data_IF_017252838847
#
_entry.id   IF_017252838847
#
_cell.length_a   1.000
_cell.length_b   1.000
_cell.length_c   1.000
_cell.angle_alpha   90.00
_cell.angle_beta   90.00
_cell.angle_gamma   90.00
#
_symmetry.space_group_name_H-M   'P 1'
#
loop_
_entity.id
_entity.type
_entity.pdbx_description
1 polymer ?
#
# COMPACT_ATOMS: atom_id res chain seq x y z
N UNK A 1 -2.92 -15.14 -11.04
CA UNK A 1 -2.51 -14.20 -9.51
C UNK A 1 -0.97 -13.94 -9.78
N UNK A 2 -0.91 -13.10 -9.38
CA UNK A 2 0.56 -11.94 -9.32
C UNK A 2 0.48 -12.62 -8.09
N UNK A 3 2.16 -12.58 -8.18
CA UNK A 3 2.82 -13.15 -6.76
C UNK A 3 4.15 -12.07 -6.36
N UNK A 4 3.56 -11.39 -5.23
CA UNK A 4 3.92 -9.99 -4.60
C UNK A 4 5.03 -10.39 -3.42
N UNK A 5 6.23 -9.66 -3.44
CA UNK A 5 7.30 -9.97 -2.45
C UNK A 5 6.89 -9.08 -1.24
N UNK A 6 6.80 -9.30 -0.14
CA UNK A 6 7.13 -7.92 1.04
C UNK A 6 8.53 -8.26 1.50
N UNK A 7 8.99 -7.18 1.36
CA UNK A 7 10.66 -6.63 1.39
C UNK A 7 10.84 -5.49 2.96
N UNK A 8 11.82 -5.71 3.43
CA UNK A 8 12.74 -5.07 4.41
C UNK A 8 12.43 -3.14 3.48
N UNK A 9 11.91 -2.41 4.25
CA UNK A 9 12.15 -1.23 3.95
C UNK A 9 13.53 -0.31 4.11
N UNK A 10 13.89 0.95 3.75
CA UNK A 10 14.76 1.79 4.37
C UNK A 10 15.19 1.84 5.44
N UNK A 11 14.31 1.84 6.56
CA UNK A 11 14.15 1.49 8.11
C UNK A 11 13.76 0.28 8.54
N UNK A 12 14.58 0.19 9.92
CA UNK A 12 13.42 -0.95 10.85
C UNK A 12 11.71 -0.88 10.90
N UNK A 13 10.88 -1.71 10.55
CA UNK A 13 9.33 -1.73 10.34
C UNK A 13 8.75 -1.16 9.45
N UNK A 14 9.43 -1.14 8.24
CA UNK A 14 9.02 -0.39 7.17
C UNK A 14 9.02 -1.25 5.84
N UNK A 15 8.09 -1.38 5.16
CA UNK A 15 8.41 -2.68 3.83
C UNK A 15 8.25 -1.73 2.76
N UNK A 16 8.66 -2.52 1.69
CA UNK A 16 8.53 -2.70 0.45
C UNK A 16 7.79 -3.67 -0.17
N UNK A 17 6.69 -3.41 -1.20
CA UNK A 17 6.26 -4.72 -1.95
C UNK A 17 5.88 -4.44 -3.38
N UNK A 18 6.96 -5.44 -3.77
CA UNK A 18 7.75 -5.70 -5.08
C UNK A 18 6.75 -6.70 -5.99
N UNK A 19 6.09 -6.30 -7.00
CA UNK A 19 5.79 -7.54 -8.02
C UNK A 19 7.07 -8.52 -8.54
N UNK A 20 6.98 -9.39 -8.25
CA UNK A 20 8.09 -10.70 -8.66
C UNK A 20 7.89 -11.01 -9.68
N UNK A 21 7.44 -10.64 -10.54
CA UNK A 21 7.35 -10.84 -12.24
C UNK A 21 8.14 -9.79 -13.13
N UNK A 22 8.07 -8.58 -12.47
CA UNK A 22 7.92 -7.21 -13.44
C UNK A 22 9.08 -6.86 -12.78
N UNK A 23 9.61 -6.68 -11.10
CA UNK A 23 10.61 -6.62 -10.12
C UNK A 23 10.20 -4.64 -9.61
N UNK A 24 9.19 -4.44 -10.58
CA UNK A 24 8.07 -3.32 -10.36
C UNK A 24 8.20 -3.11 -8.65
N UNK A 25 7.29 -2.23 -8.31
CA UNK A 25 6.97 -1.78 -6.49
C UNK A 25 5.69 -1.28 -6.57
N UNK A 26 4.67 -1.30 -5.44
CA UNK A 26 3.89 -0.77 -5.29
C UNK A 26 3.99 0.56 -4.36
N UNK A 27 3.47 2.12 -5.30
CA UNK A 27 4.23 2.90 -5.34
C UNK A 27 2.74 4.14 -5.49
N UNK A 28 3.06 5.84 -5.11
CA UNK A 28 2.45 6.61 -6.36
C UNK A 28 2.92 7.95 -6.28
N UNK A 29 2.71 8.32 -7.05
CA UNK A 29 3.39 10.03 -7.76
C UNK A 29 3.21 11.02 -6.89
N UNK A 30 4.62 11.80 -6.57
CA UNK A 30 4.65 12.96 -5.64
C UNK A 30 4.08 12.83 -4.07
N UNK A 31 3.49 13.50 -3.60
CA UNK A 31 2.90 13.47 -2.18
C UNK A 31 1.62 12.38 -1.92
N UNK A 32 2.05 12.08 -0.89
CA UNK A 32 1.07 10.77 -0.08
C UNK A 32 -0.51 12.03 -0.22
N UNK A 33 -0.89 12.02 -0.78
CA UNK A 33 -2.17 12.93 -0.60
C UNK A 33 -3.63 11.97 -1.26
N UNK A 34 -4.82 12.30 -0.02
CA UNK A 34 -6.33 11.45 -0.65
C UNK A 34 -6.38 11.61 -2.08
N UNK A 35 -7.09 10.28 -2.41
CA UNK A 35 -6.83 10.02 -3.81
C UNK A 35 -5.89 9.40 -4.83
N UNK A 36 -4.36 9.72 -4.48
CA UNK A 36 -3.64 9.58 -5.36
C UNK A 36 -3.93 8.07 -5.55
N UNK A 37 -3.65 8.14 -7.37
CA UNK A 37 -3.90 6.30 -7.39
C UNK A 37 -2.69 6.11 -6.96
N UNK A 38 -2.44 4.34 -6.65
CA UNK A 38 -1.46 3.66 -6.25
C UNK A 38 -1.27 2.88 -7.32
N UNK A 39 0.06 2.73 -8.21
CA UNK A 39 0.52 2.69 -9.48
C UNK A 39 1.64 1.47 -9.02
N UNK A 40 2.19 0.92 -9.74
CA UNK A 40 3.24 0.21 -10.00
C UNK A 40 4.45 1.06 -10.27
N UNK A 41 5.76 1.10 -9.97
CA UNK A 41 6.58 1.81 -10.59
C UNK A 41 7.63 1.25 -10.15
N UNK A 42 9.73 1.59 -10.78
CA UNK A 42 10.75 1.08 -10.30
C UNK A 42 11.17 1.44 -9.35
N UNK A 43 10.95 2.69 -9.09
CA UNK A 43 11.04 3.23 -7.79
C UNK A 43 10.63 2.70 -6.26
N UNK A 44 11.11 2.15 -5.42
CA UNK A 44 10.33 1.72 -4.17
C UNK A 44 9.92 2.86 -3.31
N UNK A 45 8.70 2.27 -2.55
CA UNK A 45 8.33 3.53 -1.87
C UNK A 45 8.12 3.03 0.01
N UNK A 46 8.25 2.92 0.55
CA UNK A 46 8.31 2.51 2.25
C UNK A 46 7.03 2.53 2.49
N UNK A 47 6.64 1.70 3.51
CA UNK A 47 4.87 1.22 3.53
C UNK A 47 5.23 1.15 5.28
N UNK A 48 4.05 1.35 6.05
CA UNK A 48 4.00 0.68 7.29
C UNK A 48 3.05 0.06 7.49
N UNK A 49 3.09 -1.76 7.96
CA UNK A 49 2.51 -2.77 7.56
C UNK A 49 1.62 -2.35 9.19
N UNK A 50 0.45 -2.18 9.60
CA UNK A 50 -0.24 -2.26 10.62
C UNK A 50 -1.44 -3.02 10.73
N UNK A 51 -1.30 -3.85 11.87
CA UNK A 51 -2.82 -4.86 12.28
C UNK A 51 -4.01 -4.24 11.92
N UNK A 52 -4.84 -5.00 10.72
CA UNK A 52 -6.00 -4.34 10.62
C UNK A 52 -7.45 -5.27 11.90
N UNK A 53 -8.57 -4.71 12.01
CA UNK A 53 -9.33 -5.88 12.89
C UNK A 53 -9.43 -7.01 12.65
N UNK A 54 -9.73 -7.47 11.50
CA UNK A 54 -9.52 -8.55 10.77
C UNK A 54 -8.61 -9.23 11.33
N UNK A 55 -8.41 -10.53 12.02
CA UNK A 55 -7.29 -11.05 11.48
C UNK A 55 -6.47 -11.81 10.50
N UNK A 56 -5.18 -11.87 10.84
CA UNK A 56 -4.35 -11.91 9.22
C UNK A 56 -4.43 -10.66 8.10
N UNK A 57 -4.99 -9.72 8.38
CA UNK A 57 -5.36 -8.41 7.71
C UNK A 57 -4.35 -7.63 8.12
N UNK A 58 -4.04 -6.19 7.17
CA UNK A 58 -3.15 -5.27 7.58
C UNK A 58 -3.77 -4.13 7.05
N UNK A 59 -3.31 -2.96 7.23
CA UNK A 59 -3.60 -1.90 6.73
C UNK A 59 -1.96 -1.15 5.71
N UNK A 60 -1.96 -1.04 4.85
CA UNK A 60 -0.62 -0.68 3.81
C UNK A 60 -0.76 0.98 4.10
N UNK A 61 -0.04 1.95 4.83
CA UNK A 61 -0.22 3.13 5.31
C UNK A 61 1.28 3.58 4.48
N UNK A 62 0.74 4.66 3.79
CA UNK A 62 2.01 5.84 3.20
C UNK A 62 2.70 6.89 3.87
N UNK A 63 3.87 7.41 3.45
CA UNK A 63 4.62 8.33 4.55
C UNK A 63 4.45 9.75 3.64
N UNK A 64 4.03 10.72 4.12
CA UNK A 64 4.44 12.00 3.37
C UNK A 64 5.88 11.94 2.80
N UNK A 65 6.23 12.61 1.92
CA UNK A 65 7.42 12.64 0.84
C UNK A 65 8.28 13.68 1.97
N UNK A 66 9.87 13.11 2.19
CA UNK A 66 10.73 13.32 3.19
C UNK A 66 10.25 13.64 4.86
N UNK A 67 9.42 12.70 4.53
CA UNK A 67 8.71 13.08 6.36
C UNK A 67 9.03 11.22 7.12
N UNK A 68 9.61 11.56 8.07
CA UNK A 68 9.89 10.32 9.33
C UNK A 68 8.43 9.88 9.19
N UNK A 69 7.30 10.43 9.16
CA UNK A 69 5.99 10.12 9.81
C UNK A 69 5.14 9.95 8.77
N UNK A 70 4.25 8.96 9.11
CA UNK A 70 2.97 7.91 8.06
C UNK A 70 2.29 9.14 8.16
N UNK A 71 1.84 9.63 7.17
CA UNK A 71 0.19 9.66 6.71
C UNK A 71 -0.86 9.18 7.11
N UNK A 72 -1.89 9.17 7.75
CA UNK A 72 -3.09 8.43 7.67
C UNK A 72 -3.56 8.07 6.91
N UNK A 73 -3.20 8.05 5.61
CA UNK A 73 -3.28 7.52 4.22
C UNK A 73 -3.42 6.25 4.12
N UNK A 74 -3.81 5.57 3.46
CA UNK A 74 -3.99 3.33 3.56
C UNK A 74 -3.80 3.45 1.81
N UNK A 75 -3.42 2.15 1.26
CA UNK A 75 -3.96 1.60 0.70
C UNK A 75 -5.14 1.19 0.18
N UNK A 76 -6.11 1.37 -0.52
CA UNK A 76 -7.27 1.29 -0.54
C UNK A 76 -7.86 0.76 -2.10
N UNK A 77 -9.43 0.14 -2.06
CA UNK A 77 -9.72 -0.22 -2.98
C UNK A 77 -10.38 1.67 -3.58
N UNK A 78 -10.39 2.34 -4.98
CA UNK A 78 -10.66 3.32 -5.19
C UNK A 78 -13.09 3.40 -5.11
N UNK A 79 -12.88 4.02 -4.44
CA UNK A 79 -14.98 4.09 -4.53
C UNK A 79 -15.48 4.55 -5.86
N UNK A 80 -14.36 5.39 -6.73
CA UNK A 80 -14.63 5.85 -7.64
C UNK A 80 -15.42 4.90 -8.42
N UNK A 81 -16.51 4.66 -9.26
CA UNK A 81 -17.15 3.69 -10.52
C UNK A 81 -16.55 3.83 -11.98
N UNK A 82 -14.97 3.32 -11.19
CA UNK A 82 -14.24 3.42 -13.21
C UNK A 82 -13.73 1.85 -13.54
N UNK A 83 -13.67 1.81 -14.73
CA UNK A 83 -13.54 0.90 -14.87
C UNK A 83 -12.07 0.98 -16.15
N UNK A 84 -10.60 0.22 -15.65
CA UNK A 84 -10.23 -0.80 -14.35
C UNK A 84 -10.62 -0.54 -12.65
N UNK A 85 -11.44 -1.03 -12.35
CA UNK A 85 -11.26 -0.88 -10.72
C UNK A 85 -9.87 -0.32 -10.46
N UNK A 86 -9.75 0.44 -9.79
CA UNK A 86 -8.22 1.18 -9.58
C UNK A 86 -7.87 1.35 -7.67
N UNK A 87 -6.72 0.96 -7.18
CA UNK A 87 -6.57 1.40 -5.63
C UNK A 87 -5.98 3.04 -5.63
N UNK A 88 -6.20 3.49 -4.71
CA UNK A 88 -5.78 4.63 -4.36
C UNK A 88 -5.35 4.97 -2.35
N UNK A 89 -4.66 6.29 -2.37
CA UNK A 89 -4.25 6.77 -0.87
C UNK A 89 -5.73 6.80 -0.27
N UNK A 90 -6.26 6.44 0.87
CA UNK A 90 -7.86 7.12 1.29
C UNK A 90 -7.47 7.21 2.88
N UNK A 91 -8.19 8.37 3.39
CA UNK A 91 -7.94 8.49 4.78
C UNK A 91 -8.43 7.19 5.48
N UNK A 92 -7.48 6.68 6.22
CA UNK A 92 -7.44 5.24 7.02
C UNK A 92 -9.09 5.34 7.78
N UNK A 93 -10.33 4.24 8.33
CA UNK A 93 -11.06 4.37 8.76
C UNK A 93 -10.58 3.03 9.38
N UNK A 94 -11.10 2.79 10.78
CA UNK A 94 -11.29 1.26 11.25
C UNK A 94 -12.17 0.70 10.97
N UNK A 95 -13.40 0.61 10.34
CA UNK A 95 -14.54 -0.16 10.45
C UNK A 95 -14.66 -1.22 9.37
N UNK A 96 -13.74 -0.71 7.88
CA UNK A 96 -13.55 -0.81 6.80
C UNK A 96 -12.98 -1.88 5.70
N UNK A 97 -13.07 -1.96 4.55
CA UNK A 97 -12.85 -2.63 3.58
C UNK A 97 -11.31 -2.32 3.03
N UNK A 98 -10.23 -1.52 3.75
CA UNK A 98 -9.05 -0.84 3.42
C UNK A 98 -7.87 -1.84 4.13
N UNK A 99 -8.08 -3.11 4.50
CA UNK A 99 -7.30 -3.49 4.96
C UNK A 99 -6.90 -4.79 3.76
N UNK A 100 -5.79 -5.30 3.78
CA UNK A 100 -5.15 -6.79 2.78
C UNK A 100 -4.85 -8.00 3.49
N UNK A 101 -4.96 -9.06 2.89
CA UNK A 101 -4.76 -10.24 3.31
C UNK A 101 -3.71 -10.45 2.44
N UNK A 102 -2.36 -11.28 3.32
CA UNK A 102 -1.13 -11.80 2.43
C UNK A 102 -1.80 -13.25 2.74
N UNK A 103 -1.40 -13.98 1.12
CA UNK A 103 -1.30 -15.57 1.28
C UNK A 103 -0.13 -15.67 0.68
N UNK A 104 0.54 -16.90 1.37
CA UNK A 104 1.79 -17.41 0.82
C UNK A 104 1.51 -17.63 -0.73
N UNK A 105 2.27 -17.35 -0.99
CA UNK A 105 2.72 -18.13 -2.73
C UNK A 105 2.82 -19.26 -2.49
N UNK A 106 1.81 -20.53 -3.10
CA UNK A 106 2.53 -22.10 -3.50
C UNK A 106 3.10 -22.55 -4.45
#
# INVERSE_FOLDING_TARGET
MEDWAVERGSEEGLVRIRNKASGMFISYNGDAIPMNPVVVLPQPRDWVLTAGQASGTYYITAFSDGGSDPVDLVLSPSPLPIFPPRTALLPKKLETNQTWKFQPAN
#
